data_IF_716138230562
#
_entry.id   IF_716138230562
#
_cell.length_a   1.000
_cell.length_b   1.000
_cell.length_c   1.000
_cell.angle_alpha   90.00
_cell.angle_beta   90.00
_cell.angle_gamma   90.00
#
_symmetry.space_group_name_H-M   'P 1'
#
loop_
_entity.id
_entity.type
_entity.pdbx_description
1 polymer ?
#
# COMPACT_ATOMS: atom_id res chain seq x y z
N UNK A 1 -34.78 -6.07 -4.91
CA UNK A 1 -34.31 -6.94 -4.73
C UNK A 1 -34.05 -6.97 -2.95
N UNK A 2 -32.89 -6.12 -3.08
CA UNK A 2 -32.51 -5.55 -1.68
C UNK A 2 -33.42 -4.89 -0.60
N UNK A 3 -33.96 -3.29 -1.05
CA UNK A 3 -34.31 -2.50 -0.74
C UNK A 3 -35.89 -3.35 -0.86
N UNK A 4 -36.55 -4.20 -1.21
CA UNK A 4 -37.89 -5.07 -1.44
C UNK A 4 -38.03 -5.81 -0.40
N UNK A 5 -36.97 -6.23 0.32
CA UNK A 5 -37.10 -7.34 1.66
C UNK A 5 -36.34 -6.72 2.72
N UNK A 6 -36.45 -5.00 2.84
CA UNK A 6 -35.65 -4.65 3.53
C UNK A 6 -34.19 -5.00 4.19
N UNK A 7 -33.38 -5.59 3.56
CA UNK A 7 -32.33 -5.62 3.62
C UNK A 7 -31.13 -4.37 3.44
N UNK A 8 -29.96 -4.21 4.25
CA UNK A 8 -29.06 -3.39 3.72
C UNK A 8 -27.66 -3.86 3.41
N UNK A 9 -27.02 -3.56 2.37
CA UNK A 9 -25.42 -3.99 1.80
C UNK A 9 -24.47 -3.18 2.94
N UNK A 10 -23.28 -4.26 2.92
CA UNK A 10 -21.89 -3.39 3.39
C UNK A 10 -21.72 -4.22 2.21
N UNK A 11 -20.56 -2.49 1.69
CA UNK A 11 -19.79 -3.01 0.58
C UNK A 11 -18.14 -2.69 0.68
N UNK A 12 -17.63 -3.88 0.64
CA UNK A 12 -15.96 -4.31 0.43
C UNK A 12 -15.22 -3.99 -0.87
N UNK A 13 -14.48 -3.23 -1.72
CA UNK A 13 -14.05 -2.97 -2.77
C UNK A 13 -12.60 -3.19 -2.56
N UNK A 14 -11.85 -4.20 -3.29
CA UNK A 14 -9.87 -4.34 -3.03
C UNK A 14 -9.47 -3.46 -4.32
N UNK A 15 -7.93 -3.04 -3.92
CA UNK A 15 -6.88 -2.95 -5.27
C UNK A 15 -8.18 -2.10 -6.10
N UNK A 16 -8.66 -0.76 -6.17
CA UNK A 16 -10.09 0.13 -6.86
C UNK A 16 -8.91 0.79 -7.45
N UNK A 17 -7.93 0.86 -7.33
CA UNK A 17 -6.95 1.84 -8.30
C UNK A 17 -5.97 1.05 -9.37
N UNK A 18 -5.79 -0.25 -8.67
CA UNK A 18 -5.77 -1.13 -10.00
C UNK A 18 -5.34 -0.81 -11.60
N UNK A 19 -6.82 -0.37 -12.14
CA UNK A 19 -6.45 -0.02 -13.52
C UNK A 19 -6.11 1.13 -13.85
N UNK A 20 -5.63 2.41 -12.89
CA UNK A 20 -4.96 3.72 -13.33
C UNK A 20 -3.45 2.90 -12.86
N UNK A 21 -3.14 1.95 -12.03
CA UNK A 21 -1.93 1.84 -12.03
C UNK A 21 -1.47 1.18 -12.99
N UNK A 22 -2.32 0.32 -13.47
CA UNK A 22 -1.74 -0.83 -14.53
C UNK A 22 -1.37 0.22 -15.91
N UNK A 23 -2.04 1.33 -15.78
CA UNK A 23 -2.18 2.31 -17.10
C UNK A 23 -0.56 2.86 -16.77
N UNK A 24 -0.63 3.56 -15.75
CA UNK A 24 0.72 4.40 -15.36
C UNK A 24 1.64 3.17 -15.36
N UNK A 25 2.11 2.39 -15.34
CA UNK A 25 3.26 1.45 -15.09
C UNK A 25 3.24 0.47 -16.40
N UNK A 26 2.31 0.72 -17.46
CA UNK A 26 2.50 -0.33 -19.10
C UNK A 26 3.44 -0.02 -19.88
N UNK A 27 4.00 0.95 -19.04
CA UNK A 27 4.89 1.29 -20.30
C UNK A 27 4.68 1.99 -21.60
N UNK A 28 3.10 2.44 -22.40
CA UNK A 28 2.76 3.19 -22.90
C UNK A 28 2.48 5.01 -22.71
N UNK A 29 3.05 5.56 -23.51
CA UNK A 29 3.38 7.23 -23.45
C UNK A 29 2.25 7.88 -24.09
N UNK A 30 2.06 7.10 -25.47
CA UNK A 30 1.04 7.96 -26.20
C UNK A 30 -0.01 7.51 -25.94
N UNK A 31 -0.64 8.86 -26.02
CA UNK A 31 -2.25 8.92 -25.05
C UNK A 31 -1.89 8.60 -23.77
N UNK A 32 -1.61 8.11 -22.80
CA UNK A 32 -1.73 7.99 -21.40
C UNK A 32 -2.37 9.03 -20.67
N UNK A 33 -1.74 10.24 -20.35
CA UNK A 33 -3.56 11.57 -20.10
C UNK A 33 -4.06 10.78 -20.27
N UNK A 34 -5.07 11.21 -21.73
CA UNK A 34 -6.45 10.81 -21.75
C UNK A 34 -6.99 9.48 -21.56
N UNK A 35 -6.19 8.00 -21.41
CA UNK A 35 -6.28 7.23 -20.94
C UNK A 35 -6.58 7.14 -19.50
N UNK A 36 -6.20 7.97 -18.88
CA UNK A 36 -5.99 8.16 -17.09
C UNK A 36 -7.17 8.96 -17.04
N UNK A 37 -7.12 9.93 -17.75
CA UNK A 37 -8.90 11.12 -17.22
C UNK A 37 -10.00 10.39 -17.74
N UNK A 38 -10.19 8.96 -18.83
CA UNK A 38 -11.12 8.51 -19.16
C UNK A 38 -11.70 7.34 -17.76
N UNK A 39 -10.08 7.01 -17.48
CA UNK A 39 -10.49 6.05 -16.09
C UNK A 39 -11.04 6.94 -14.73
N UNK A 40 -10.38 7.98 -14.55
CA UNK A 40 -11.12 8.70 -13.19
C UNK A 40 -12.47 9.18 -13.93
N UNK A 41 -13.05 9.42 -14.36
CA UNK A 41 -14.40 9.78 -15.77
C UNK A 41 -14.85 8.54 -15.07
N UNK A 42 -14.81 7.54 -15.45
CA UNK A 42 -15.93 6.03 -15.50
C UNK A 42 -15.48 6.03 -13.79
N UNK A 43 -14.46 5.67 -13.07
CA UNK A 43 -14.98 5.88 -11.59
C UNK A 43 -15.74 6.58 -11.16
N UNK A 44 -15.14 8.04 -11.17
CA UNK A 44 -16.22 9.03 -10.73
C UNK A 44 -17.90 8.94 -10.70
N UNK A 45 -17.57 8.49 -11.64
CA UNK A 45 -19.15 8.92 -12.16
C UNK A 45 -20.39 7.42 -12.64
N UNK A 46 -19.46 6.38 -12.95
CA UNK A 46 -20.41 5.09 -12.85
C UNK A 46 -19.65 4.20 -11.73
N UNK A 47 -19.01 4.47 -10.82
CA UNK A 47 -18.90 3.48 -9.88
C UNK A 47 -18.80 4.34 -8.41
N UNK A 48 -18.60 5.52 -7.90
CA UNK A 48 -18.65 6.33 -6.90
C UNK A 48 -20.18 7.27 -6.62
N UNK A 49 -20.52 7.45 -7.75
CA UNK A 49 -21.94 8.34 -8.04
C UNK A 49 -22.45 7.17 -7.42
N UNK A 50 -22.93 6.11 -7.69
CA UNK A 50 -23.57 5.06 -8.22
C UNK A 50 -23.47 4.47 -6.43
N UNK A 51 -22.62 4.11 -5.68
CA UNK A 51 -22.00 3.85 -4.22
C UNK A 51 -22.67 4.84 -3.37
N UNK A 52 -22.15 6.24 -3.52
CA UNK A 52 -22.80 7.27 -3.00
C UNK A 52 -24.79 7.54 -3.02
N UNK A 53 -25.48 7.40 -4.18
CA UNK A 53 -26.54 6.96 -3.95
C UNK A 53 -27.40 5.40 -3.60
N UNK A 54 -26.30 4.74 -3.50
CA UNK A 54 -26.88 3.84 -2.33
C UNK A 54 -26.49 4.31 -1.02
N UNK A 55 -25.71 5.02 -1.02
CA UNK A 55 -26.05 5.07 0.64
C UNK A 55 -27.09 6.02 0.73
N UNK A 56 -27.44 6.98 0.22
CA UNK A 56 -28.22 7.98 0.14
C UNK A 56 -29.52 7.33 0.81
N UNK A 57 -29.76 6.49 -0.36
CA UNK A 57 -31.12 5.66 -0.42
C UNK A 57 -31.21 4.85 0.79
N UNK A 58 -30.54 4.39 1.37
CA UNK A 58 -30.36 3.16 2.86
C UNK A 58 -30.35 2.04 1.99
N UNK A 59 -29.70 1.59 1.37
CA UNK A 59 -29.50 0.76 0.85
C UNK A 59 -28.08 -0.26 1.19
N UNK A 60 -27.13 0.88 1.12
CA UNK A 60 -25.95 0.52 1.69
C UNK A 60 -25.89 0.93 2.70
N UNK A 61 -25.12 0.99 3.88
CA UNK A 61 -24.80 1.31 4.97
C UNK A 61 -23.27 1.83 5.44
N UNK A 62 -22.82 1.20 5.13
CA UNK A 62 -21.22 0.87 4.99
C UNK A 62 -20.80 0.46 3.73
N UNK A 63 -19.34 1.22 3.30
CA UNK A 63 -18.64 1.21 2.50
C UNK A 63 -17.03 0.83 3.00
N UNK A 64 -16.26 -0.06 2.55
CA UNK A 64 -14.71 0.17 2.83
C UNK A 64 -14.24 -0.19 1.34
N UNK A 65 -13.24 0.98 0.99
CA UNK A 65 -12.51 0.84 -0.12
C UNK A 65 -11.02 0.60 -0.13
N UNK A 66 -10.05 -0.36 -0.60
CA UNK A 66 -9.23 -0.27 -0.18
C UNK A 66 -8.05 -0.20 -2.01
N UNK A 67 -6.67 0.28 -1.94
CA UNK A 67 -6.45 0.71 -3.11
C UNK A 67 -7.32 2.08 -3.18
N UNK A 68 -6.85 3.11 -3.10
CA UNK A 68 -7.29 4.22 -3.44
C UNK A 68 -6.44 5.33 -3.48
N UNK A 69 -5.87 5.37 -4.30
CA UNK A 69 -5.15 7.04 -4.87
C UNK A 69 -5.99 8.57 -4.23
N UNK A 70 -5.49 9.13 -3.44
CA UNK A 70 -6.18 10.33 -3.02
C UNK A 70 -6.41 11.00 -4.34
N UNK A 71 -5.85 10.73 -5.48
CA UNK A 71 -6.20 11.40 -6.75
C UNK A 71 -7.59 11.59 -7.36
N UNK A 72 -8.25 10.25 -7.08
CA UNK A 72 -9.81 10.47 -7.26
C UNK A 72 -10.63 11.22 -6.44
N UNK A 73 -10.31 11.84 -5.41
CA UNK A 73 -10.73 12.89 -4.53
C UNK A 73 -11.06 14.09 -5.10
N UNK A 74 -9.78 14.57 -6.50
CA UNK A 74 -10.06 15.80 -6.78
C UNK A 74 -11.33 15.98 -7.50
N UNK A 75 -11.64 17.29 -7.19
CA UNK A 75 -12.55 17.98 -7.99
C UNK A 75 -13.86 17.66 -6.90
N UNK A 76 -14.68 17.84 -8.13
CA UNK A 76 -16.24 16.95 -7.82
C UNK A 76 -16.53 15.93 -7.73
N UNK A 77 -16.14 15.06 -6.27
CA UNK A 77 -15.72 13.88 -6.32
C UNK A 77 -16.50 13.25 -5.30
N UNK A 78 -17.32 12.33 -5.39
CA UNK A 78 -18.58 11.74 -4.84
C UNK A 78 -17.61 11.16 -3.89
N UNK A 79 -16.30 10.76 -4.15
CA UNK A 79 -15.42 10.20 -2.40
C UNK A 79 -15.31 11.36 -1.53
N UNK A 80 -15.44 12.66 -2.13
CA UNK A 80 -15.79 13.84 -0.80
C UNK A 80 -15.63 13.44 0.45
N UNK A 81 -16.99 13.01 0.45
CA UNK A 81 -17.77 12.44 1.83
C UNK A 81 -17.19 11.08 2.47
N UNK A 82 -16.64 10.74 1.91
CA UNK A 82 -16.06 9.09 2.80
C UNK A 82 -14.65 9.97 3.67
N UNK A 83 -14.43 9.09 4.60
CA UNK A 83 -13.41 9.30 5.63
C UNK A 83 -12.16 8.23 5.45
N UNK A 84 -11.00 9.40 4.89
CA UNK A 84 -10.03 8.61 4.66
C UNK A 84 -9.22 8.05 6.01
N UNK A 85 -9.46 6.90 6.21
CA UNK A 85 -8.40 6.04 7.60
C UNK A 85 -6.88 5.56 7.41
N UNK A 86 -6.93 5.76 6.12
CA UNK A 86 -5.42 5.36 5.30
C UNK A 86 -4.01 5.42 6.53
N UNK A 87 -4.40 6.50 7.19
CA UNK A 87 -2.93 7.25 8.22
C UNK A 87 -3.08 7.02 9.64
N UNK A 88 -4.59 6.27 9.54
CA UNK A 88 -5.09 6.19 10.93
C UNK A 88 -4.24 5.88 11.61
N UNK A 89 -3.50 5.58 13.22
CA UNK A 89 -2.49 5.12 13.97
C UNK A 89 -3.65 4.13 14.45
N UNK A 90 -4.78 4.48 15.02
CA UNK A 90 -5.66 2.93 15.68
C UNK A 90 -5.69 2.05 14.94
N UNK A 91 -5.86 2.32 13.48
CA UNK A 91 -5.98 0.88 12.22
C UNK A 91 -4.98 0.62 11.69
N UNK A 92 -3.77 0.99 12.12
CA UNK A 92 -2.41 0.65 11.85
C UNK A 92 -1.97 -0.62 11.44
N UNK A 93 -2.81 -1.87 12.41
CA UNK A 93 -2.82 -3.10 12.44
C UNK A 93 -3.50 -3.63 11.25
N UNK A 94 -4.20 -3.43 10.38
CA UNK A 94 -4.98 -3.62 9.70
C UNK A 94 -4.28 -3.59 7.97
N UNK A 95 -2.77 -2.58 8.05
CA UNK A 95 -2.25 -2.64 6.52
C UNK A 95 -0.95 -3.96 6.83
N UNK A 96 -1.16 -4.97 7.59
CA UNK A 96 -0.19 -5.95 7.65
C UNK A 96 -0.24 -6.92 9.04
N UNK A 97 0.96 -7.63 9.46
CA UNK A 97 0.59 -8.64 10.23
C UNK A 97 1.75 -8.02 11.77
N UNK A 98 1.57 -8.35 12.42
CA UNK A 98 2.35 -7.91 13.86
C UNK A 98 2.69 -8.96 13.94
N UNK A 99 4.18 -8.21 15.49
CA UNK A 99 4.75 -9.72 15.38
C UNK A 99 4.50 -10.82 16.00
N UNK A 100 3.19 -11.15 17.04
CA UNK A 100 2.75 -11.72 17.55
C UNK A 100 1.77 -12.72 16.59
N UNK A 101 1.21 -11.98 15.55
CA UNK A 101 0.41 -12.63 14.63
C UNK A 101 1.53 -13.71 14.01
N UNK A 102 2.15 -13.09 13.48
CA UNK A 102 3.77 -13.98 12.32
C UNK A 102 4.03 -15.05 13.47
N UNK A 103 4.44 -15.21 14.70
CA UNK A 103 4.54 -16.06 16.05
C UNK A 103 3.59 -16.87 15.84
N UNK A 104 2.43 -16.84 15.77
CA UNK A 104 0.89 -17.37 15.81
C UNK A 104 1.20 -18.21 14.47
N UNK A 105 1.12 -17.73 13.46
CA UNK A 105 1.25 -18.21 12.04
C UNK A 105 2.60 -18.83 11.65
N UNK A 106 3.99 -19.12 12.54
CA UNK A 106 4.91 -20.05 12.37
C UNK A 106 4.84 -21.00 13.08
N UNK A 107 4.09 -20.89 14.31
CA UNK A 107 3.62 -22.26 15.26
C UNK A 107 2.83 -23.23 15.09
N UNK A 108 1.64 -22.19 13.87
CA UNK A 108 0.57 -22.76 13.86
C UNK A 108 0.58 -24.00 12.29
N UNK A 109 1.50 -23.55 11.50
CA UNK A 109 1.68 -24.13 9.88
C UNK A 109 2.80 -24.53 9.91
N UNK A 110 4.10 -24.33 10.52
CA UNK A 110 5.08 -25.31 11.08
C UNK A 110 5.20 -25.85 12.12
N UNK A 111 4.20 -26.15 13.03
CA UNK A 111 3.84 -27.03 14.08
C UNK A 111 5.53 -26.98 14.96
N UNK A 112 6.07 -25.53 15.35
CA UNK A 112 7.03 -25.64 15.92
C UNK A 112 6.88 -25.39 17.78
N UNK A 113 7.83 -25.43 18.36
CA UNK A 113 8.30 -25.31 19.54
C UNK A 113 8.06 -23.75 19.86
N UNK A 114 8.23 -23.40 21.19
CA UNK A 114 8.57 -21.68 21.14
C UNK A 114 9.73 -21.41 20.87
N UNK A 115 11.08 -22.13 21.26
CA UNK A 115 12.52 -21.90 20.62
C UNK A 115 12.78 -21.99 19.35
N UNK A 116 11.99 -22.75 18.85
CA UNK A 116 12.22 -22.65 16.86
C UNK A 116 11.13 -21.91 16.65
N UNK A 117 10.56 -21.02 17.15
CA UNK A 117 9.35 -20.25 16.64
C UNK A 117 10.24 -18.63 16.49
N UNK A 118 10.90 -18.66 17.90
CA UNK A 118 11.70 -17.25 18.15
C UNK A 118 12.87 -17.49 17.22
N UNK A 119 13.70 -18.22 16.91
CA UNK A 119 14.85 -18.34 16.20
C UNK A 119 14.26 -18.03 14.98
N UNK A 120 12.70 -18.41 14.16
CA UNK A 120 12.48 -18.44 12.63
C UNK A 120 12.16 -16.93 12.58
N UNK A 121 11.16 -16.25 13.80
CA UNK A 121 10.92 -15.23 14.00
C UNK A 121 12.50 -14.16 13.73
N UNK A 122 13.20 -14.33 14.51
CA UNK A 122 15.00 -13.87 14.72
C UNK A 122 15.20 -13.19 13.03
N UNK A 123 15.38 -14.55 11.96
CA UNK A 123 15.68 -14.85 10.20
C UNK A 123 14.22 -13.50 10.00
N UNK A 124 12.97 -14.25 10.34
CA UNK A 124 12.05 -12.72 9.73
C UNK A 124 12.12 -11.67 9.86
N UNK A 125 12.71 -11.41 11.11
CA UNK A 125 13.13 -9.96 11.49
C UNK A 125 14.12 -8.96 10.27
N UNK A 126 15.40 -9.56 9.77
CA UNK A 126 15.84 -9.80 9.44
C UNK A 126 15.36 -9.36 7.86
N UNK A 127 15.03 -10.58 7.55
CA UNK A 127 14.53 -10.94 5.45
C UNK A 127 13.13 -10.04 5.20
N UNK A 128 12.04 -9.60 6.14
CA UNK A 128 10.85 -9.43 5.82
C UNK A 128 10.88 -8.34 7.01
N UNK A 129 11.92 -7.54 7.68
CA UNK A 129 12.31 -6.05 7.86
C UNK A 129 11.04 -5.07 7.70
N UNK A 130 9.76 -5.35 8.71
CA UNK A 130 8.43 -4.76 8.64
C UNK A 130 8.46 -3.19 8.60
N UNK A 131 7.43 -2.56 7.81
CA UNK A 131 6.89 -1.44 7.61
C UNK A 131 6.24 -0.73 9.06
N UNK A 132 6.08 0.82 8.62
CA UNK A 132 4.97 1.35 8.95
C UNK A 132 4.11 2.33 8.06
N UNK A 133 2.71 2.11 7.94
CA UNK A 133 1.98 3.30 6.94
C UNK A 133 1.29 4.36 7.98
N UNK A 134 0.92 4.47 9.35
CA UNK A 134 0.44 5.48 9.78
C UNK A 134 1.27 6.42 9.91
N UNK A 135 0.49 7.86 9.75
CA UNK A 135 1.50 9.18 10.62
C UNK A 135 1.35 9.46 11.87
N UNK A 136 2.50 8.83 12.54
CA UNK A 136 2.95 8.93 14.09
C UNK A 136 2.97 10.23 14.52
N UNK A 137 3.95 11.28 13.55
CA UNK A 137 4.25 12.45 14.19
C UNK A 137 3.27 13.64 14.47
N UNK A 138 2.06 13.36 14.44
CA UNK A 138 1.26 14.36 14.69
C UNK A 138 0.73 13.59 16.17
N UNK A 139 1.35 12.46 16.69
CA UNK A 139 0.32 12.17 18.19
C UNK A 139 1.75 11.91 19.18
N UNK A 140 1.79 13.42 20.09
CA UNK A 140 3.51 13.48 21.12
C UNK A 140 2.73 11.99 22.37
N UNK A 141 1.40 11.93 22.41
CA UNK A 141 0.81 11.22 23.36
C UNK A 141 1.01 9.20 22.95
N UNK A 142 0.87 8.96 21.59
CA UNK A 142 0.76 7.57 20.87
C UNK A 142 2.02 7.05 21.19
N UNK A 143 2.33 6.03 21.66
CA UNK A 143 3.48 4.80 21.40
C UNK A 143 3.87 4.92 19.95
N UNK A 144 4.75 4.91 19.65
CA UNK A 144 5.26 4.73 17.67
C UNK A 144 4.70 2.94 17.76
N UNK A 145 4.06 3.21 16.47
CA UNK A 145 3.57 1.79 16.18
C UNK A 145 4.22 0.65 15.98
N UNK A 146 4.20 -0.49 15.99
CA UNK A 146 4.86 -1.32 15.76
C UNK A 146 5.07 -1.68 14.35
N UNK A 147 6.23 -2.60 13.95
CA UNK A 147 6.32 -2.34 12.88
C UNK A 147 5.99 -3.79 12.01
N UNK A 148 5.00 -3.71 10.90
CA UNK A 148 4.10 -4.92 10.43
C UNK A 148 4.82 -5.45 9.23
N UNK A 149 4.78 -6.80 9.27
CA UNK A 149 4.95 -7.53 8.71
C UNK A 149 3.94 -7.94 7.43
N UNK A 150 4.76 -7.36 5.80
CA UNK A 150 4.08 -8.11 4.57
C UNK A 150 3.51 -9.58 4.78
N UNK A 151 2.21 -9.78 4.63
CA UNK A 151 1.35 -10.94 4.56
C UNK A 151 2.46 -11.69 3.76
N UNK A 152 2.25 -11.00 2.21
CA UNK A 152 2.54 -11.81 1.10
C UNK A 152 4.72 -12.69 0.96
N UNK A 153 4.71 -11.54 2.13
CA UNK A 153 6.46 -12.39 2.21
C UNK A 153 6.54 -13.18 3.29
N UNK A 154 5.46 -12.86 4.76
CA UNK A 154 5.31 -13.71 5.59
C UNK A 154 5.11 -15.53 5.23
N UNK A 155 3.66 -15.67 4.11
CA UNK A 155 3.38 -16.93 3.79
C UNK A 155 4.42 -17.11 2.67
N UNK A 156 5.11 -16.38 1.41
CA UNK A 156 6.32 -17.24 1.03
C UNK A 156 7.06 -17.58 2.01
N UNK A 157 7.85 -16.83 2.99
CA UNK A 157 9.02 -17.50 3.70
C UNK A 157 8.47 -18.49 4.53
N UNK A 158 7.01 -18.70 4.74
CA UNK A 158 6.85 -20.03 5.75
C UNK A 158 6.44 -21.19 4.76
N UNK A 159 6.25 -20.97 3.26
CA UNK A 159 6.68 -21.71 2.28
C UNK A 159 7.70 -22.46 1.82
N UNK A 160 8.29 -21.20 1.91
CA UNK A 160 10.08 -21.64 1.57
C UNK A 160 10.60 -22.41 2.59
N UNK A 161 10.10 -21.90 3.93
CA UNK A 161 10.66 -22.37 4.90
C UNK A 161 10.68 -24.12 4.88
N UNK A 162 9.19 -23.84 5.20
CA UNK A 162 8.81 -25.47 4.90
C UNK A 162 9.16 -26.38 4.06
N UNK A 163 9.83 -26.55 2.93
CA UNK A 163 10.42 -27.28 1.84
C UNK A 163 11.64 -27.09 2.17
N UNK A 164 12.62 -26.22 2.67
CA UNK A 164 14.37 -26.29 2.83
C UNK A 164 14.88 -26.38 4.31
N UNK A 165 13.61 -25.64 4.99
CA UNK A 165 14.09 -26.42 6.71
C UNK A 165 15.06 -24.73 7.18
N UNK A 166 15.88 -24.14 5.88
CA UNK A 166 16.67 -22.73 6.36
C UNK A 166 16.10 -21.48 5.28
N UNK A 167 16.43 -20.25 5.25
CA UNK A 167 16.14 -19.44 4.57
C UNK A 167 17.17 -18.56 4.85
N UNK A 168 18.76 -18.57 3.45
CA UNK A 168 19.72 -17.27 3.66
C UNK A 168 19.28 -16.02 3.40
N UNK A 169 18.20 -16.03 1.98
CA UNK A 169 17.37 -14.91 1.12
C UNK A 169 16.11 -15.27 0.52
N UNK A 170 15.39 -14.38 1.11
CA UNK A 170 14.15 -14.41 0.58
C UNK A 170 14.58 -13.50 -0.88
N UNK A 171 14.27 -14.97 -1.96
CA UNK A 171 14.62 -14.41 -3.71
C UNK A 171 13.18 -13.92 -3.78
N UNK A 172 12.87 -13.25 -5.00
CA UNK A 172 11.65 -12.72 -4.72
C UNK A 172 10.84 -13.68 -5.03
N UNK A 173 9.38 -13.09 -4.87
CA UNK A 173 8.02 -14.11 -4.50
C UNK A 173 7.14 -13.13 -6.16
N UNK A 174 6.66 -13.41 -6.40
CA UNK A 174 6.04 -12.89 -8.20
C UNK A 174 4.96 -11.81 -7.46
N UNK A 175 5.53 -11.24 -6.35
CA UNK A 175 3.78 -10.21 -5.67
C UNK A 175 5.08 -9.30 -5.71
N UNK A 176 4.10 -7.75 -6.15
CA UNK A 176 4.08 -6.69 -6.55
C UNK A 176 5.37 -6.01 -5.35
N UNK A 177 5.86 -6.59 -4.41
CA UNK A 177 6.61 -6.58 -3.65
C UNK A 177 8.15 -6.77 -3.55
N UNK A 178 8.31 -7.60 -4.66
CA UNK A 178 9.57 -7.85 -5.39
C UNK A 178 10.07 -6.50 -5.49
N UNK A 179 11.60 -6.30 -4.80
CA UNK A 179 12.32 -5.48 -5.11
C UNK A 179 12.74 -4.68 -6.88
N UNK A 180 13.02 -6.01 -7.70
CA UNK A 180 12.75 -5.81 -8.91
C UNK A 180 11.80 -5.09 -9.80
N UNK A 181 10.54 -5.61 -8.75
CA UNK A 181 9.14 -4.45 -9.57
C UNK A 181 9.14 -3.60 -9.03
N UNK A 182 9.33 -3.40 -7.78
CA UNK A 182 9.56 -1.60 -7.02
C UNK A 182 10.15 -1.17 -7.87
N UNK A 183 11.60 -1.75 -8.34
CA UNK A 183 12.52 -0.69 -9.42
C UNK A 183 11.71 0.00 -10.68
N UNK A 184 11.18 -1.26 -11.01
CA UNK A 184 10.33 -0.81 -12.21
C UNK A 184 9.46 -0.21 -12.34
N UNK A 185 8.47 0.12 -10.86
CA UNK A 185 7.39 0.78 -10.86
C UNK A 185 8.01 1.77 -10.97
N UNK A 186 9.44 2.57 -10.08
CA UNK A 186 9.77 3.57 -9.93
C UNK A 186 10.22 4.11 -10.94
N UNK A 187 11.20 3.33 -11.82
CA UNK A 187 11.76 3.66 -13.17
C UNK A 187 10.77 3.92 -14.22
N UNK A 188 9.23 3.43 -14.42
CA UNK A 188 8.64 3.67 -15.05
C UNK A 188 7.58 5.09 -14.87
N UNK A 189 7.49 5.30 -13.70
CA UNK A 189 6.92 6.35 -13.36
C UNK A 189 7.77 7.29 -13.55
N UNK A 190 9.03 7.36 -13.35
CA UNK A 190 9.82 8.40 -13.75
C UNK A 190 9.84 8.72 -15.24
N UNK A 191 9.87 7.62 -16.35
CA UNK A 191 9.78 7.37 -17.63
C UNK A 191 8.75 8.26 -17.99
N UNK A 192 7.39 8.48 -17.10
CA UNK A 192 6.21 8.25 -17.94
C UNK A 192 6.04 10.00 -17.20
N UNK A 193 6.14 10.20 -16.38
CA UNK A 193 5.71 11.57 -15.50
C UNK A 193 6.82 12.16 -15.29
N UNK A 194 8.04 11.69 -14.72
CA UNK A 194 8.99 12.40 -14.02
C UNK A 194 9.35 13.32 -12.93
N UNK A 195 9.59 14.14 -11.91
CA UNK A 195 9.32 14.44 -10.75
C UNK A 195 10.40 13.69 -9.94
N UNK A 196 11.21 13.28 -10.33
CA UNK A 196 12.63 12.64 -9.21
C UNK A 196 13.61 13.26 -10.45
N UNK A 197 14.58 13.88 -9.02
CA UNK A 197 16.19 13.82 -9.34
C UNK A 197 16.95 12.54 -9.51
N UNK A 198 17.88 12.69 -9.93
CA UNK A 198 19.05 11.36 -9.84
C UNK A 198 19.47 11.08 -8.40
N UNK A 199 19.67 12.67 -7.82
CA UNK A 199 20.06 12.09 -5.95
C UNK A 199 18.90 11.85 -5.28
N UNK A 200 17.50 12.05 -5.79
CA UNK A 200 16.71 11.58 -4.39
C UNK A 200 16.10 10.02 -5.05
N UNK A 201 17.07 9.51 -6.03
CA UNK A 201 16.63 7.74 -6.61
C UNK A 201 17.79 7.29 -6.12
N UNK A 202 19.06 7.99 -5.97
CA UNK A 202 20.49 7.37 -4.95
C UNK A 202 20.03 7.46 -4.10
N UNK A 203 19.20 8.19 -3.15
CA UNK A 203 18.88 7.95 -1.46
C UNK A 203 18.04 7.29 -1.67
N UNK A 204 17.39 6.80 -2.33
CA UNK A 204 16.40 5.75 -1.82
C UNK A 204 16.94 4.32 -2.50
N UNK A 205 17.64 4.25 -3.44
CA UNK A 205 18.36 3.20 -3.89
C UNK A 205 19.07 2.54 -2.41
N UNK A 206 20.50 3.58 -2.30
CA UNK A 206 20.97 3.30 -0.63
C UNK A 206 19.98 3.52 0.63
N UNK A 207 18.27 3.34 0.34
CA UNK A 207 17.97 3.07 1.80
C UNK A 207 18.48 4.03 2.62
N UNK A 208 18.69 5.17 1.80
CA UNK A 208 18.79 6.89 2.76
C UNK A 208 17.54 7.65 3.09
N UNK A 209 16.75 7.65 4.35
CA UNK A 209 15.73 8.19 4.87
C UNK A 209 15.29 9.57 3.91
N UNK A 210 14.08 9.66 3.46
CA UNK A 210 13.83 10.69 3.03
C UNK A 210 12.61 10.77 3.42
N UNK A 211 13.28 12.14 3.70
CA UNK A 211 12.06 13.55 4.51
C UNK A 211 11.17 14.28 3.18
N UNK A 212 10.41 13.59 3.05
CA UNK A 212 8.90 13.90 2.31
C UNK A 212 8.00 14.22 2.60
N UNK A 213 6.90 15.54 2.80
CA UNK A 213 5.94 15.13 2.47
C UNK A 213 4.49 14.97 1.99
N UNK A 214 3.75 13.99 2.22
CA UNK A 214 2.58 13.40 1.54
C UNK A 214 1.86 14.11 1.08
N UNK A 215 0.96 14.28 0.11
CA UNK A 215 0.58 15.06 -0.50
C UNK A 215 -0.91 14.38 -0.53
N UNK A 216 -2.13 14.32 0.13
CA UNK A 216 -3.42 13.93 0.04
C UNK A 216 -4.34 14.42 -0.33
N UNK A 217 -3.94 15.88 -1.10
CA UNK A 217 -4.82 16.87 -2.35
C UNK A 217 -4.05 16.82 -3.38
N UNK A 218 -4.14 16.11 -4.39
CA UNK A 218 -4.11 16.29 -5.25
C UNK A 218 -4.57 15.81 -6.34
N UNK A 219 -4.37 15.96 -7.82
CA UNK A 219 -5.30 15.04 -9.25
C UNK A 219 -4.32 14.36 -9.81
N UNK A 220 -4.98 13.56 -11.34
CA UNK A 220 -4.09 13.29 -11.58
C UNK A 220 -3.63 13.86 -12.99
N UNK A 221 -3.72 15.59 -13.30
CA UNK A 221 -2.80 16.27 -13.49
C UNK A 221 -1.44 16.50 -13.45
N UNK A 222 -1.71 16.41 -11.84
CA UNK A 222 -0.45 17.01 -10.94
C UNK A 222 0.34 16.21 -11.36
N UNK A 223 0.37 14.75 -11.64
CA UNK A 223 1.46 13.73 -12.26
C UNK A 223 2.70 14.21 -12.89
N UNK A 224 3.86 14.37 -11.98
CA UNK A 224 4.84 14.77 -12.36
C UNK A 224 5.66 16.01 -11.59
N UNK A 225 5.17 16.14 -10.25
CA UNK A 225 5.85 16.85 -9.36
C UNK A 225 6.18 16.33 -8.21
N UNK A 226 6.64 16.44 -7.44
CA UNK A 226 7.63 15.96 -6.92
C UNK A 226 7.03 15.16 -5.61
N UNK A 227 6.22 15.75 -5.00
CA UNK A 227 5.41 15.65 -3.83
C UNK A 227 4.20 14.60 -4.14
N UNK A 228 3.83 14.53 -5.30
CA UNK A 228 2.66 14.06 -5.89
C UNK A 228 3.23 12.68 -6.30
N UNK A 229 4.52 12.60 -6.68
CA UNK A 229 5.30 11.25 -6.97
C UNK A 229 5.40 10.55 -5.86
N UNK A 230 6.04 11.20 -4.91
CA UNK A 230 6.07 10.16 -3.55
C UNK A 230 4.76 10.08 -2.95
N UNK A 231 3.43 10.90 -3.25
CA UNK A 231 2.70 10.10 -2.75
C UNK A 231 1.87 9.11 -3.26
N UNK A 232 1.72 8.67 -4.45
CA UNK A 232 1.43 7.63 -5.47
C UNK A 232 2.00 6.24 -4.95
N UNK A 233 3.76 6.50 -5.12
CA UNK A 233 4.16 5.70 -4.57
C UNK A 233 3.86 5.04 -3.30
N UNK A 234 3.87 6.19 -2.42
CA UNK A 234 3.65 5.56 -1.11
C UNK A 234 2.47 4.74 -1.01
N UNK A 235 1.15 5.27 -1.37
CA UNK A 235 -0.56 5.01 -1.59
C UNK A 235 -0.51 3.49 -2.75
N UNK A 236 0.47 3.42 -2.85
CA UNK A 236 0.53 2.24 -4.11
C UNK A 236 1.40 1.10 -3.13
N UNK A 237 1.85 1.26 -1.72
CA UNK A 237 2.55 0.28 -1.08
C UNK A 237 3.96 0.33 -1.71
N UNK A 238 4.69 1.02 -2.57
CA UNK A 238 5.96 1.17 -2.88
C UNK A 238 6.75 1.84 -1.95
N UNK A 239 6.98 2.41 -1.11
CA UNK A 239 7.01 3.18 -0.02
C UNK A 239 6.27 3.16 1.04
N UNK A 240 6.98 3.02 2.40
CA UNK A 240 6.75 2.92 3.59
C UNK A 240 7.35 4.32 4.62
N UNK A 241 7.14 3.73 5.83
CA UNK A 241 7.83 5.08 6.80
C UNK A 241 8.97 3.77 7.46
N UNK A 242 9.96 4.64 7.56
CA UNK A 242 10.37 4.46 8.88
C UNK A 242 10.16 4.85 10.13
N UNK A 243 10.59 4.58 11.25
CA UNK A 243 10.46 4.81 12.71
C UNK A 243 10.45 6.23 12.99
N UNK A 244 11.16 6.79 12.38
CA UNK A 244 11.25 8.42 12.25
C UNK A 244 10.23 9.17 11.10
N UNK A 245 9.52 8.63 10.60
CA UNK A 245 8.14 8.81 9.58
C UNK A 245 9.23 9.05 8.36
N UNK A 246 10.16 9.30 8.02
CA UNK A 246 10.49 8.98 6.71
C UNK A 246 9.85 8.25 5.50
N UNK A 247 10.38 8.79 4.56
CA UNK A 247 10.18 7.61 3.54
C UNK A 247 11.14 6.47 2.88
N UNK A 248 11.15 5.21 3.29
CA UNK A 248 11.88 4.02 2.59
C UNK A 248 11.14 2.88 1.48
N UNK A 249 12.34 2.36 1.10
CA UNK A 249 11.73 1.18 0.76
C UNK A 249 11.18 -0.11 1.64
N UNK A 250 9.79 -0.18 1.88
CA UNK A 250 9.73 -1.59 3.12
C UNK A 250 10.51 -3.08 2.34
N UNK A 251 10.37 -3.12 3.50
CA UNK A 251 11.62 -4.57 3.39
C UNK A 251 12.53 -4.94 2.62
N UNK A 252 13.30 -4.12 2.65
CA UNK A 252 15.07 -4.35 1.76
C UNK A 252 15.66 -4.50 2.51
N UNK A 253 16.17 -5.87 1.85
CA UNK A 253 17.31 -6.71 3.09
C UNK A 253 18.56 -6.06 2.41
N UNK A 254 18.82 -5.41 3.58
CA UNK A 254 20.71 -4.59 3.56
C UNK A 254 21.37 -5.99 3.07
N UNK A 255 21.93 -5.73 1.62
CA UNK A 255 22.87 -7.01 1.16
C UNK A 255 24.24 -7.14 1.84
#
# INVERSE_FOLDING_TARGET
MVKSRNYTVFIGVDDYDAPIYNTIFSGATVGLNDTINQIELQFKWNFFEQLKRGCDESVTNKCFLTGVTPAYRSGASPLLDAHIISEDSNLHDICGFTESEVKTIIKRCLRKDELEVDTILFEMRRLCNGYHFADFNNNIWDSIPHPLYNPALVFHYIRKFSINGFISTLQESTSIHSPHIFQWHIFQFIANFGGFSLEDLSRLMMNEPLESKLDTNFSFADLGKKNVAWSILFYLGVLARDQAGNLRIPNDVVK
#
